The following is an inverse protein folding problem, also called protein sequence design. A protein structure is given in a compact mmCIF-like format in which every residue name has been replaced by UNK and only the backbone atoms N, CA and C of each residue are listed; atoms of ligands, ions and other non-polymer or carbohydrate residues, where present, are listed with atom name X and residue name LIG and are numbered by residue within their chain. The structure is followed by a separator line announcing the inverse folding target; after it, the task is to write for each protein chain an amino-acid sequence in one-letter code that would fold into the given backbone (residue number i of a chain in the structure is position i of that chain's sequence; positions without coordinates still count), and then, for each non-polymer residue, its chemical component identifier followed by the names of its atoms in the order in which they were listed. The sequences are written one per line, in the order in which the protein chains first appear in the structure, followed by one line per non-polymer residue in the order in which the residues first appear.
data_IF_123644962722
#
_entry.id   IF_123644962722
#
_cell.length_a   1.000
_cell.length_b   1.000
_cell.length_c   1.000
_cell.angle_alpha   90.00
_cell.angle_beta   90.00
_cell.angle_gamma   90.00
#
_symmetry.space_group_name_H-M   'P 1'
#
loop_
_entity.id
_entity.type
_entity.pdbx_description
1 polymer ?
#
# COMPACT_ATOMS: atom_id res chain seq x y z
N UNK A 1 2.50 32.29 31.08
CA UNK A 1 1.39 31.66 31.09
C UNK A 1 1.40 30.14 31.34
N UNK A 2 0.87 29.40 31.72
CA UNK A 2 1.12 27.91 32.10
C UNK A 2 0.22 27.48 30.40
N UNK A 3 1.14 26.70 30.01
CA UNK A 3 0.55 26.00 28.67
C UNK A 3 -0.17 25.24 28.89
N UNK A 4 -1.49 25.23 28.68
CA UNK A 4 -2.79 24.12 28.27
C UNK A 4 -2.26 22.81 28.41
N UNK A 5 -3.02 21.88 28.74
CA UNK A 5 -3.15 20.47 28.76
C UNK A 5 -3.03 19.79 27.55
N UNK A 6 -3.34 20.81 26.65
CA UNK A 6 -3.44 19.93 25.29
C UNK A 6 -1.58 20.16 24.83
N UNK A 7 -1.17 21.45 24.89
CA UNK A 7 -0.28 21.81 24.61
C UNK A 7 1.11 20.88 25.35
N UNK A 8 0.83 20.61 26.82
CA UNK A 8 1.85 19.85 27.36
C UNK A 8 2.01 18.53 26.89
N UNK A 9 0.75 17.55 26.64
CA UNK A 9 0.48 16.78 26.37
C UNK A 9 1.46 16.48 25.05
N UNK A 10 1.20 17.06 24.02
CA UNK A 10 1.96 17.60 22.85
C UNK A 10 3.55 17.08 22.86
N UNK A 11 3.87 18.53 23.87
CA UNK A 11 5.57 18.23 24.25
C UNK A 11 5.78 16.71 24.92
N UNK A 12 5.38 16.41 25.69
CA UNK A 12 5.28 15.39 26.19
C UNK A 12 5.40 14.09 25.16
N UNK A 13 4.41 13.95 24.06
CA UNK A 13 4.39 13.33 23.17
C UNK A 13 6.01 13.60 21.95
N UNK A 14 6.28 14.44 21.88
CA UNK A 14 7.32 15.18 21.13
C UNK A 14 9.23 14.90 21.61
N UNK A 15 8.75 14.12 23.27
CA UNK A 15 10.46 14.29 23.71
C UNK A 15 11.13 13.43 23.26
N UNK A 16 10.91 12.60 22.22
CA UNK A 16 11.82 12.06 21.32
C UNK A 16 12.05 12.14 19.71
N UNK A 17 11.34 13.53 19.03
CA UNK A 17 11.80 14.08 17.59
C UNK A 17 10.64 13.14 17.17
N UNK A 18 9.24 12.72 18.23
CA UNK A 18 8.38 11.67 17.46
C UNK A 18 7.44 12.85 17.28
N UNK A 19 6.90 12.98 16.00
CA UNK A 19 5.37 13.61 15.98
C UNK A 19 4.24 12.82 16.57
N UNK A 20 3.39 13.34 17.75
CA UNK A 20 2.81 12.56 18.11
C UNK A 20 1.82 11.90 16.63
N UNK A 21 1.25 10.91 17.50
CA UNK A 21 0.38 10.10 16.30
C UNK A 21 -0.97 10.61 17.11
N UNK A 22 -1.53 11.80 16.23
CA UNK A 22 -2.96 12.21 16.61
C UNK A 22 -3.98 11.29 16.34
N UNK A 23 -4.07 9.78 15.64
CA UNK A 23 -4.84 9.25 15.39
C UNK A 23 -4.56 7.76 15.59
N UNK A 24 -5.65 7.40 15.76
CA UNK A 24 -5.48 5.63 16.32
C UNK A 24 -5.12 4.67 14.92
N UNK A 25 -4.28 4.38 14.69
CA UNK A 25 -4.10 3.69 13.56
C UNK A 25 -4.03 1.90 13.94
N UNK A 26 -5.07 1.31 13.80
CA UNK A 26 -5.50 -0.04 13.62
C UNK A 26 -4.43 -1.03 13.50
N UNK A 27 -3.00 -0.65 12.52
CA UNK A 27 -2.35 -1.86 11.98
C UNK A 27 -0.70 -0.93 12.02
N UNK A 28 0.19 -1.49 12.44
CA UNK A 28 1.70 -1.18 12.49
C UNK A 28 2.10 -1.09 11.11
N UNK A 29 1.74 -1.03 9.62
CA UNK A 29 1.62 -0.76 8.63
C UNK A 29 1.17 -1.93 7.79
N UNK A 30 1.06 -1.23 6.32
CA UNK A 30 0.39 -1.82 5.16
C UNK A 30 0.33 -3.76 5.20
N UNK A 31 1.70 -4.31 5.27
CA UNK A 31 1.55 -5.24 5.53
C UNK A 31 0.34 -5.80 6.46
N UNK A 32 0.87 -5.70 7.55
CA UNK A 32 -0.52 -5.41 8.93
C UNK A 32 -1.91 -5.48 7.89
N UNK A 33 -1.55 -4.50 8.02
CA UNK A 33 -3.31 -4.22 7.27
C UNK A 33 -3.47 -5.51 6.13
N UNK A 34 -3.09 -5.70 5.74
CA UNK A 34 -3.15 -6.76 4.43
C UNK A 34 -3.73 -8.36 4.93
N UNK A 35 -2.65 -8.76 6.03
CA UNK A 35 -2.56 -9.75 7.00
C UNK A 35 -3.94 -9.81 7.96
N UNK A 36 -4.24 -8.41 8.33
CA UNK A 36 -5.63 -8.07 9.42
C UNK A 36 -6.99 -8.27 8.38
N UNK A 37 -7.06 -7.89 7.10
CA UNK A 37 -8.07 -7.99 6.20
C UNK A 37 -8.51 -9.21 6.05
N UNK A 38 -7.08 -10.00 6.01
CA UNK A 38 -7.81 -11.32 5.62
C UNK A 38 -7.79 -12.26 6.56
N UNK A 39 -7.81 -11.94 7.64
CA UNK A 39 -7.95 -12.81 8.95
C UNK A 39 -9.67 -12.57 9.28
N UNK A 40 -9.87 -10.68 9.18
CA UNK A 40 -11.13 -10.85 8.84
C UNK A 40 -12.32 -10.90 8.45
N UNK A 41 -11.60 -11.41 7.03
CA UNK A 41 -12.85 -11.68 5.96
C UNK A 41 -12.44 -12.27 4.93
N UNK A 42 -11.99 -13.21 5.28
CA UNK A 42 -10.96 -14.64 4.98
C UNK A 42 -11.91 -15.05 3.33
N UNK A 43 -12.95 -15.98 3.35
CA UNK A 43 -14.06 -16.47 2.35
C UNK A 43 -14.97 -15.22 2.13
N UNK A 44 -15.14 -14.17 2.83
CA UNK A 44 -16.07 -13.33 2.14
C UNK A 44 -15.90 -12.69 0.98
N UNK A 45 -16.87 -12.74 0.01
CA UNK A 45 -16.39 -11.62 -1.17
C UNK A 45 -16.41 -10.22 -1.05
N UNK A 46 -15.46 -9.61 -1.03
CA UNK A 46 -15.34 -8.04 -1.25
C UNK A 46 -15.34 -7.36 -2.46
N UNK A 47 -15.42 -8.40 -3.40
CA UNK A 47 -15.35 -7.76 -4.62
C UNK A 47 -16.69 -8.49 -5.84
N UNK A 48 -18.25 -7.96 -5.71
CA UNK A 48 -19.05 -9.04 -6.06
C UNK A 48 -18.81 -9.01 -7.48
N UNK A 49 -18.82 -8.17 -8.59
CA UNK A 49 -18.78 -8.09 -9.84
C UNK A 49 -17.53 -9.20 -10.05
N UNK A 50 -16.04 -9.44 -9.43
CA UNK A 50 -15.35 -10.57 -9.69
C UNK A 50 -15.12 -11.86 -9.02
N UNK A 51 -16.40 -11.97 -7.92
CA UNK A 51 -16.36 -12.91 -7.13
C UNK A 51 -15.09 -12.93 -6.32
N UNK A 52 -14.10 -11.95 -5.89
CA UNK A 52 -13.20 -12.13 -5.05
C UNK A 52 -13.42 -12.05 -4.18
N UNK A 53 -12.62 -13.21 -3.18
CA UNK A 53 -13.04 -13.13 -1.70
C UNK A 53 -11.41 -11.99 -1.47
N UNK A 54 -11.24 -12.32 0.24
CA UNK A 54 -9.92 -11.53 0.59
C UNK A 54 -9.16 -12.62 0.37
N UNK A 55 -9.42 -13.67 1.11
CA UNK A 55 -8.03 -14.46 1.02
C UNK A 55 -7.64 -14.92 -0.81
N UNK A 56 -8.46 -14.93 -1.37
CA UNK A 56 -8.18 -14.96 -3.47
C UNK A 56 -7.03 -13.83 -3.45
N UNK A 57 -7.38 -12.38 -2.93
CA UNK A 57 -6.98 -11.23 -2.59
C UNK A 57 -5.45 -11.21 -2.28
N UNK A 58 -5.26 -11.93 -0.93
CA UNK A 58 -4.29 -12.44 -0.04
C UNK A 58 -3.29 -13.44 -0.91
N UNK A 59 -3.99 -14.56 -1.32
CA UNK A 59 -2.86 -15.41 -2.10
C UNK A 59 -2.49 -15.01 -3.10
N UNK A 60 -2.97 -14.28 -3.97
CA UNK A 60 -2.09 -13.68 -5.03
C UNK A 60 -1.13 -12.69 -4.84
N UNK A 61 -1.55 -12.01 -3.52
CA UNK A 61 -0.34 -10.81 -3.21
C UNK A 61 0.93 -11.30 -2.61
N UNK A 62 0.58 -12.36 -1.63
CA UNK A 62 1.75 -13.40 -1.48
C UNK A 62 2.32 -14.11 -2.25
N UNK A 63 2.02 -14.26 -3.42
CA UNK A 63 2.29 -15.04 -5.39
C UNK A 63 3.33 -13.81 -5.92
N UNK A 64 2.84 -12.84 -5.86
CA UNK A 64 3.34 -11.60 -6.08
C UNK A 64 4.76 -11.29 -5.13
N UNK A 65 4.46 -10.88 -4.14
CA UNK A 65 5.62 -11.06 -3.39
C UNK A 65 6.72 -12.28 -3.44
N UNK A 66 6.28 -13.36 -3.49
CA UNK A 66 7.63 -14.08 -3.58
C UNK A 66 8.20 -13.83 -5.51
N UNK A 67 7.27 -13.64 -6.05
CA UNK A 67 7.65 -13.40 -7.62
C UNK A 67 8.58 -12.28 -7.87
N UNK A 68 8.23 -11.02 -7.06
CA UNK A 68 9.49 -9.72 -6.74
C UNK A 68 10.59 -10.03 -6.19
N UNK A 69 10.32 -11.20 -5.31
CA UNK A 69 11.48 -11.65 -4.44
C UNK A 69 12.47 -12.59 -5.70
N UNK A 70 11.87 -13.42 -6.09
CA UNK A 70 12.78 -13.64 -7.49
C UNK A 70 13.35 -12.92 -8.43
N UNK A 71 12.89 -11.75 -8.85
CA UNK A 71 13.48 -10.88 -9.76
C UNK A 71 14.40 -9.92 -8.99
N UNK A 72 14.89 -10.54 -7.43
CA UNK A 72 15.78 -9.72 -7.29
C UNK A 72 15.77 -8.54 -6.11
N UNK A 73 13.95 -8.52 -6.12
CA UNK A 73 13.79 -6.84 -5.31
C UNK A 73 13.67 -7.35 -3.94
N UNK A 74 14.21 -6.27 -3.04
CA UNK A 74 14.32 -6.45 -1.58
C UNK A 74 13.09 -5.46 -1.33
N UNK A 75 12.89 -5.48 -0.40
CA UNK A 75 12.59 -5.04 0.85
C UNK A 75 12.92 -3.03 0.72
N UNK A 76 12.10 -2.15 0.79
CA UNK A 76 12.73 -0.91 0.56
C UNK A 76 12.51 -0.32 -0.70
N UNK A 77 12.91 -1.15 -1.38
CA UNK A 77 13.35 -0.97 -3.39
C UNK A 77 11.80 -0.61 -3.72
N UNK A 78 11.89 0.43 -4.62
CA UNK A 78 10.95 0.95 -5.56
C UNK A 78 10.76 0.52 -7.12
N UNK A 79 9.29 -0.21 -6.62
CA UNK A 79 8.48 -0.96 -7.62
C UNK A 79 7.95 -0.16 -8.60
N UNK A 80 8.12 0.04 -9.60
CA UNK A 80 7.19 1.44 -11.00
C UNK A 80 5.82 0.83 -11.54
N UNK A 81 4.99 0.85 -11.81
CA UNK A 81 3.97 0.70 -11.51
C UNK A 81 2.79 1.19 -12.69
N UNK A 82 2.49 0.83 -13.89
CA UNK A 82 1.88 1.60 -14.93
C UNK A 82 -0.12 1.30 -14.27
N UNK A 83 -0.71 2.32 -14.90
CA UNK A 83 -1.96 1.71 -14.65
C UNK A 83 -2.78 0.77 -15.31
N UNK A 84 -3.35 -0.07 -14.49
CA UNK A 84 -3.86 -1.62 -14.44
C UNK A 84 -5.27 -1.39 -14.31
N UNK A 85 -6.12 -2.13 -15.33
CA UNK A 85 -7.64 -2.52 -14.87
C UNK A 85 -7.48 -2.95 -13.35
N UNK A 86 -8.46 -2.89 -13.05
CA UNK A 86 -9.01 -4.02 -11.79
C UNK A 86 -9.23 -5.36 -12.33
N UNK A 87 -9.09 -6.67 -11.48
CA UNK A 87 -8.90 -6.03 -9.90
C UNK A 87 -7.05 -6.03 -10.12
N UNK A 88 -6.17 -6.28 -11.21
CA UNK A 88 -4.97 -6.32 -10.79
C UNK A 88 -4.27 -5.16 -10.44
N UNK A 89 -5.23 -3.40 -10.61
CA UNK A 89 -4.59 -2.38 -10.08
C UNK A 89 -4.82 -2.59 -7.83
N UNK A 90 -5.28 -3.70 -7.70
CA UNK A 90 -5.37 -3.66 -6.11
C UNK A 90 -4.64 -4.88 -5.64
N UNK A 91 -4.65 -6.01 -6.95
CA UNK A 91 -3.65 -7.39 -5.95
C UNK A 91 -1.97 -6.91 -6.02
N UNK A 92 -2.09 -5.70 -7.21
CA UNK A 92 -0.61 -6.06 -7.51
C UNK A 92 0.42 -4.55 -6.36
N UNK A 93 -0.29 -3.96 -6.04
CA UNK A 93 0.22 -2.66 -4.76
C UNK A 93 0.34 -3.68 -3.29
N UNK A 94 -1.08 -4.82 -3.66
CA UNK A 94 -0.61 -5.39 -2.20
C UNK A 94 0.26 -6.52 -1.82
N UNK A 95 0.74 -6.66 -3.65
CA UNK A 95 2.00 -7.88 -3.25
C UNK A 95 3.25 -6.68 -2.92
N UNK A 96 3.58 -5.74 -3.61
CA UNK A 96 4.33 -5.18 -3.27
C UNK A 96 4.52 -4.61 -2.16
N UNK A 97 3.31 -4.36 -1.33
CA UNK A 97 3.66 -4.36 0.38
C UNK A 97 3.85 -5.28 1.22
N UNK A 98 3.20 -6.42 0.87
CA UNK A 98 3.78 -7.99 1.32
C UNK A 98 5.25 -7.88 1.33
N UNK A 99 5.56 -7.72 0.45
CA UNK A 99 7.34 -7.98 0.45
C UNK A 99 7.68 -6.29 1.16
N UNK A 100 7.06 -5.50 1.41
CA UNK A 100 7.90 -4.23 2.26
C UNK A 100 8.32 -3.57 0.92
N UNK A 101 8.06 -3.65 -0.04
CA UNK A 101 8.88 -2.38 -1.17
C UNK A 101 7.73 -1.14 -0.68
N UNK A 102 8.43 -0.07 -2.12
CA UNK A 102 7.71 0.80 -2.09
C UNK A 102 6.76 0.76 -3.67
N UNK A 103 5.70 1.36 -3.77
CA UNK A 103 4.91 1.89 -5.13
C UNK A 103 5.47 2.92 -5.37
N UNK A 104 5.80 3.48 -7.20
CA UNK A 104 5.74 4.29 -7.63
C UNK A 104 4.58 4.50 -8.80
N UNK A 105 3.86 5.38 -8.85
CA UNK A 105 3.11 5.60 -9.67
C UNK A 105 3.45 7.11 -10.27
N UNK A 106 3.41 6.85 -11.64
CA UNK A 106 3.98 7.73 -12.69
C UNK A 106 2.38 8.24 -13.25
N UNK A 107 2.44 9.83 -12.89
CA UNK A 107 0.88 10.46 -13.66
C UNK A 107 1.61 11.18 -14.81
N UNK A 108 2.74 11.38 -15.08
CA UNK A 108 3.50 12.42 -15.86
C UNK A 108 3.61 11.26 -17.18
N UNK A 109 3.44 10.06 -16.89
CA UNK A 109 3.49 9.13 -18.11
C UNK A 109 4.65 9.47 -18.81
N UNK A 110 5.88 9.51 -18.34
CA UNK A 110 7.25 9.55 -18.43
C UNK A 110 8.41 8.40 -18.12
N UNK A 111 8.38 6.92 -18.45
CA UNK A 111 8.57 5.98 -17.76
C UNK A 111 10.04 5.64 -17.26
N UNK A 112 10.98 6.32 -18.72
CA UNK A 112 12.41 6.78 -18.38
C UNK A 112 12.30 7.69 -17.44
N UNK A 113 11.84 8.67 -16.95
CA UNK A 113 12.42 10.03 -16.40
C UNK A 113 11.87 9.05 -15.06
N UNK A 114 10.90 8.56 -14.70
CA UNK A 114 10.67 8.26 -13.40
C UNK A 114 11.29 6.91 -13.01
N UNK A 115 11.56 6.09 -14.01
CA UNK A 115 12.54 4.86 -13.34
C UNK A 115 14.44 6.07 -12.84
N UNK A 116 14.92 6.84 -13.51
CA UNK A 116 15.50 7.61 -13.29
C UNK A 116 15.61 8.51 -12.18
N UNK A 117 14.40 8.98 -12.10
CA UNK A 117 14.32 9.55 -11.13
C UNK A 117 14.02 8.83 -9.74
N UNK A 118 13.31 8.15 -9.45
CA UNK A 118 12.97 7.07 -8.22
C UNK A 118 13.79 5.97 -7.88
N UNK A 119 14.86 5.66 -9.18
CA UNK A 119 16.05 4.39 -8.86
C UNK A 119 15.18 3.14 -9.11
N UNK A 120 13.76 3.24 -9.64
CA UNK A 120 12.41 2.07 -9.68
C UNK A 120 13.49 0.45 -10.17
N UNK A 121 13.62 -0.37 -9.08
CA UNK A 121 14.12 -1.57 -10.03
C UNK A 121 13.33 -2.56 -11.59
N UNK A 122 12.03 -2.30 -10.96
CA UNK A 122 11.46 -3.05 -11.94
C UNK A 122 10.18 -2.35 -12.12
N UNK A 123 10.02 -2.15 -13.81
CA UNK A 123 8.71 -1.70 -14.36
C UNK A 123 7.70 -2.53 -14.10
N UNK A 124 6.60 -2.81 -14.22
CA UNK A 124 5.18 -3.69 -13.77
C UNK A 124 4.25 -3.20 -15.04
N UNK A 125 4.02 -3.48 -15.92
CA UNK A 125 3.21 -2.76 -16.88
C UNK A 125 1.94 -3.53 -17.94
N UNK A 126 1.79 -4.70 -17.26
CA UNK A 126 0.12 -5.90 -17.76
C UNK A 126 -0.07 -6.89 -16.42
N UNK A 127 -0.81 -7.15 -16.64
CA UNK A 127 -1.62 -8.20 -16.56
C UNK A 127 -1.04 -9.57 -16.12
N UNK A 128 0.57 -9.86 -17.33
CA UNK A 128 0.66 -11.49 -17.36
C UNK A 128 1.64 -11.91 -15.94
N UNK A 129 1.83 -10.57 -14.99
CA UNK A 129 2.55 -10.87 -13.65
C UNK A 129 1.40 -11.64 -13.10
N UNK A 130 0.24 -11.32 -13.16
CA UNK A 130 -0.39 -12.62 -12.55
C UNK A 130 -0.24 -13.41 -12.76
N UNK A 131 -0.29 -13.88 -13.94
CA UNK A 131 -0.19 -15.66 -14.67
C UNK A 131 1.43 -15.88 -14.37
N UNK A 132 2.12 -15.40 -14.13
CA UNK A 132 3.89 -15.28 -14.08
C UNK A 132 3.97 -16.28 -12.55
N UNK A 133 3.17 -14.77 -12.04
CA UNK A 133 3.53 -15.19 -10.45
C UNK A 133 2.48 -16.29 -9.44
N UNK A 134 1.57 -16.77 -10.39
CA UNK A 134 0.78 -18.38 -10.15
C UNK A 134 1.49 -19.49 -9.47
N UNK A 135 2.65 -19.47 -10.44
CA UNK A 135 3.69 -20.45 -9.95
C UNK A 135 4.02 -20.44 -8.98
N UNK A 136 4.96 -19.25 -8.03
CA UNK A 136 5.26 -19.36 -6.54
C UNK A 136 3.75 -19.63 -5.82
N UNK A 137 4.29 -19.76 -4.06
CA UNK A 137 3.89 -20.32 -2.93
C UNK A 137 2.68 -18.86 -2.82
N UNK A 138 1.38 -19.52 -2.28
CA UNK A 138 0.91 -18.32 -1.45
C UNK A 138 0.92 -18.37 -0.61
N UNK A 139 2.19 -18.30 0.30
CA UNK A 139 2.93 -17.83 1.43
C UNK A 139 3.95 -17.40 1.31
N UNK A 140 3.70 -16.06 1.70
CA UNK A 140 5.76 -15.29 1.49
C UNK A 140 6.15 -15.39 3.25
N UNK A 141 7.09 -15.34 3.14
CA UNK A 141 8.38 -15.40 4.44
C UNK A 141 8.82 -14.21 4.26
N UNK A 142 8.02 -13.28 5.67
CA UNK A 142 8.86 -12.09 5.02
C UNK A 142 10.26 -11.87 6.29
N UNK A 143 10.91 -11.36 5.46
CA UNK A 143 12.56 -10.94 5.40
C UNK A 143 12.96 -10.03 6.48
N UNK A 144 11.89 -8.93 6.26
CA UNK A 144 11.47 -7.30 6.84
C UNK A 144 10.12 -7.25 7.09
N UNK A 145 10.10 -6.47 8.26
CA UNK A 145 9.28 -5.98 8.96
C UNK A 145 9.00 -4.51 8.66
N UNK A 146 7.98 -3.97 7.81
CA UNK A 146 7.81 -2.83 7.70
C UNK A 146 7.77 -1.72 8.84
N UNK A 147 8.20 -0.54 8.91
CA UNK A 147 7.79 0.60 10.10
C UNK A 147 7.14 1.53 9.43
N UNK A 148 6.47 2.45 10.72
CA UNK A 148 5.22 3.05 10.09
C UNK A 148 6.10 4.51 9.22
N UNK A 149 7.31 4.91 9.55
CA UNK A 149 7.77 5.72 8.29
C UNK A 149 8.34 5.17 7.02
N UNK A 150 8.33 4.00 6.69
CA UNK A 150 8.99 3.52 5.90
C UNK A 150 8.30 3.67 4.58
N UNK A 151 9.04 4.48 3.31
CA UNK A 151 8.25 4.86 2.28
C UNK A 151 7.18 3.40 1.62
N UNK A 152 5.93 3.72 1.30
CA UNK A 152 5.43 2.82 0.91
C UNK A 152 4.68 3.27 -0.73
N UNK A 153 4.94 4.42 -0.87
CA UNK A 153 4.32 4.80 -2.09
C UNK A 153 5.00 6.05 -2.54
N UNK A 154 5.16 6.14 -4.00
CA UNK A 154 5.99 7.85 -4.80
C UNK A 154 4.72 7.89 -5.52
N UNK A 155 4.39 9.18 -5.60
CA UNK A 155 3.71 9.87 -6.75
C UNK A 155 4.34 10.68 -7.63
N UNK A 156 5.10 10.47 -8.71
CA UNK A 156 5.07 11.74 -9.25
C UNK A 156 3.79 12.17 -10.26
N UNK A 157 3.89 13.25 -10.32
CA UNK A 157 3.16 14.71 -10.62
C UNK A 157 3.89 15.71 -11.19
N UNK A 158 4.19 16.54 -12.53
CA UNK A 158 4.44 17.66 -12.86
C UNK A 158 5.96 17.80 -12.65
N UNK A 159 6.74 16.33 -12.99
CA UNK A 159 7.93 16.28 -12.55
C UNK A 159 8.80 15.94 -11.04
N UNK A 160 7.48 16.25 -10.30
CA UNK A 160 7.61 16.08 -8.53
C UNK A 160 7.69 15.09 -7.81
N UNK A 161 7.91 14.48 -7.07
CA UNK A 161 7.91 13.00 -6.54
C UNK A 161 7.47 13.32 -5.11
N UNK A 162 6.15 12.99 -4.95
CA UNK A 162 5.35 13.11 -3.32
C UNK A 162 5.93 11.41 -2.85
N UNK A 163 6.82 11.58 -1.81
CA UNK A 163 7.08 10.28 -1.16
C UNK A 163 5.96 9.97 0.33
N UNK A 164 5.30 8.80 -0.09
CA UNK A 164 4.43 9.02 1.47
C UNK A 164 4.74 7.40 1.99
N UNK A 165 4.61 7.50 3.72
CA UNK A 165 5.42 6.51 4.61
C UNK A 165 3.67 5.84 4.18
N UNK A 166 3.68 4.35 5.38
CA UNK A 166 2.87 3.50 6.07
C UNK A 166 1.94 4.74 6.42
N UNK A 167 2.75 5.65 7.67
CA UNK A 167 1.82 6.09 8.15
C UNK A 167 0.78 7.01 7.31
N UNK A 168 1.35 7.47 6.23
CA UNK A 168 0.19 8.63 5.78
C UNK A 168 -0.58 7.59 5.32
N UNK A 169 -0.49 6.85 4.24
CA UNK A 169 -1.49 5.51 3.74
C UNK A 169 -2.26 5.33 4.85
N UNK A 170 -2.01 4.81 6.08
CA UNK A 170 -2.65 4.83 7.08
C UNK A 170 -3.28 5.28 7.43
N UNK A 171 -3.16 6.51 7.91
CA UNK A 171 -3.66 7.73 8.79
C UNK A 171 -4.94 7.96 7.69
N UNK A 172 -4.92 8.63 6.42
CA UNK A 172 -5.58 9.10 5.60
C UNK A 172 -7.02 7.52 4.87
N UNK A 173 -6.27 6.79 4.99
CA UNK A 173 -7.88 6.07 4.83
C UNK A 173 -8.38 5.29 5.89
N UNK A 174 -7.47 6.09 7.39
CA UNK A 174 -8.93 5.99 8.45
C UNK A 174 -9.41 7.04 8.39
N UNK A 175 -8.99 8.59 7.79
CA UNK A 175 -9.59 9.44 8.32
C UNK A 175 -11.18 9.66 7.29
N UNK A 176 -10.60 8.72 5.97
CA UNK A 176 -11.95 8.56 5.39
C UNK A 176 -12.98 7.44 5.61
N UNK A 177 -12.38 6.89 6.59
CA UNK A 177 -13.28 5.60 6.91
C UNK A 177 -14.39 6.00 8.01
N UNK A 178 -13.78 7.22 8.49
CA UNK A 178 -14.74 8.42 9.59
C UNK A 178 -15.35 9.15 9.69
N UNK A 179 -15.01 8.98 7.88
CA UNK A 179 -15.96 10.25 7.41
C UNK A 179 -17.04 9.62 6.62
N UNK A 180 -16.96 8.37 6.00
CA UNK A 180 -17.63 7.64 5.12
C UNK A 180 -18.11 6.57 5.80
N UNK A 181 -19.43 6.18 6.35
CA UNK A 181 -20.11 5.05 6.45
C UNK A 181 -19.78 3.66 5.84
N UNK A 182 -18.94 3.29 5.41
CA UNK A 182 -18.21 2.27 4.49
C UNK A 182 -18.80 1.03 5.30
N UNK A 183 -19.73 0.46 6.35
CA UNK A 183 -19.44 -0.36 7.22
C UNK A 183 -20.95 -0.74 7.03
N UNK A 184 -21.81 -0.10 6.11
CA UNK A 184 -23.01 -0.70 5.34
C UNK A 184 -22.66 -1.02 4.15
N UNK A 185 -23.61 -2.24 3.61
CA UNK A 185 -23.32 -3.08 2.59
C UNK A 185 -23.21 -2.67 1.35
N UNK A 186 -23.11 -1.00 0.91
CA UNK A 186 -23.34 0.02 -0.15
C UNK A 186 -21.95 -0.51 -1.17
N UNK A 187 -22.30 -0.64 -2.14
CA UNK A 187 -20.92 -1.05 -3.03
C UNK A 187 -20.06 0.05 -3.38
N UNK A 188 -19.27 0.58 -2.94
CA UNK A 188 -18.33 1.70 -3.46
C UNK A 188 -17.55 0.98 -4.89
N UNK A 189 -18.74 1.81 -5.70
CA UNK A 189 -17.25 1.83 -7.37
C UNK A 189 -16.46 2.09 -7.19
N UNK A 190 -15.11 1.31 -7.02
CA UNK A 190 -14.21 1.80 -7.24
C UNK A 190 -13.55 2.18 -8.55
N UNK A 191 -13.32 4.02 -9.07
CA UNK A 191 -12.60 4.05 -9.88
C UNK A 191 -11.29 3.08 -10.23
N UNK A 192 -10.92 2.90 -10.91
CA UNK A 192 -9.00 2.65 -11.11
C UNK A 192 -8.27 2.77 -10.07
N UNK A 193 -7.43 2.83 -9.22
CA UNK A 193 -6.87 3.23 -8.10
C UNK A 193 -5.77 4.32 -9.42
N UNK A 194 -6.20 5.34 -9.70
CA UNK A 194 -5.35 6.64 -10.06
C UNK A 194 -5.45 6.87 -8.89
N UNK A 195 -4.32 7.02 -8.09
CA UNK A 195 -4.46 7.93 -6.77
C UNK A 195 -4.20 9.47 -7.71
N UNK A 196 -5.63 9.70 -7.67
CA UNK A 196 -5.64 11.83 -8.27
C UNK A 196 -5.40 12.23 -7.02
N UNK A 197 -4.33 12.58 -7.26
CA UNK A 197 -3.78 14.02 -6.34
C UNK A 197 -4.47 15.34 -6.87
#
# INVERSE_FOLDING_TARGET
MPLDLKSRIYKAQTIGNVEPIEHMIPYPNLRSLIDGQNIKYGERVVYKDYNLTSSIIYDKAQQIANWLQSKGIQPKERVLVKPMAFPFSVIIPFGIWTLGASIVIDNDDDTEKAIKKTNSKIVLRDDKIINESEKFPTHYEPRYKPLLEDEAAVLIKNSIGYQYSNYNLLVNTNGILQEIDLFSDQSLSLFPMVMVG
#
